data_IF_114559437609
#
_entry.id   IF_114559437609
#
_cell.length_a   1.000
_cell.length_b   1.000
_cell.length_c   1.000
_cell.angle_alpha   90.00
_cell.angle_beta   90.00
_cell.angle_gamma   90.00
#
_symmetry.space_group_name_H-M   'P 1'
#
loop_
_entity.id
_entity.type
_entity.pdbx_description
1 polymer ?
#
# COMPACT_ATOMS: atom_id res chain seq x y z
N UNK A 1 12.76 -17.49 6.05
CA UNK A 1 12.38 -17.91 4.74
C UNK A 1 12.43 -19.05 3.94
N UNK A 2 11.95 -19.37 2.78
CA UNK A 2 11.88 -21.20 2.44
C UNK A 2 13.35 -21.37 1.99
N UNK A 3 13.96 -22.63 1.67
CA UNK A 3 15.11 -23.05 1.15
C UNK A 3 15.65 -22.39 -0.24
N UNK A 4 14.55 -22.54 -1.42
CA UNK A 4 14.60 -21.66 -2.23
C UNK A 4 14.79 -20.16 -2.61
N UNK A 5 14.15 -19.60 -2.04
CA UNK A 5 14.17 -18.10 -1.85
C UNK A 5 15.43 -17.42 -0.77
N UNK A 6 15.90 -18.58 -0.11
CA UNK A 6 17.35 -18.31 0.35
C UNK A 6 18.71 -18.54 -0.36
N UNK A 7 18.47 -19.69 -0.83
CA UNK A 7 19.69 -19.77 -2.23
C UNK A 7 19.78 -18.68 -3.37
N UNK A 8 18.64 -18.39 -3.54
CA UNK A 8 18.21 -17.13 -4.41
C UNK A 8 18.63 -15.95 -3.79
N UNK A 9 18.68 -15.76 -2.96
CA UNK A 9 18.85 -14.38 -1.95
C UNK A 9 20.61 -14.41 -2.12
N UNK A 10 21.01 -15.26 -1.49
CA UNK A 10 22.54 -15.80 -1.33
C UNK A 10 22.91 -15.53 -3.11
N UNK A 11 22.48 -15.98 -4.02
CA UNK A 11 23.05 -15.38 -5.25
C UNK A 11 23.16 -14.45 -5.81
N UNK A 12 22.01 -13.97 -5.64
CA UNK A 12 21.86 -12.20 -5.92
C UNK A 12 22.41 -11.32 -5.36
N UNK A 13 22.69 -11.24 -4.18
CA UNK A 13 23.68 -10.69 -3.30
C UNK A 13 25.20 -10.41 -3.47
N UNK A 14 25.93 -11.50 -4.28
CA UNK A 14 26.93 -11.57 -4.76
C UNK A 14 27.30 -11.14 -6.47
N UNK A 15 26.29 -11.02 -6.90
CA UNK A 15 25.99 -10.02 -8.17
C UNK A 15 25.80 -8.68 -7.75
N UNK A 16 26.79 -7.84 -9.34
CA UNK A 16 26.76 -6.80 -9.18
C UNK A 16 25.52 -6.04 -9.15
N UNK A 17 25.70 -4.74 -7.91
CA UNK A 17 24.39 -4.27 -7.61
C UNK A 17 23.52 -3.15 -8.84
N UNK A 18 23.17 -3.68 -9.66
CA UNK A 18 21.67 -3.53 -11.04
C UNK A 18 20.77 -3.35 -9.73
N UNK A 19 19.62 -2.54 -10.96
CA UNK A 19 18.59 -1.97 -10.44
C UNK A 19 17.23 -3.28 -10.04
N UNK A 20 18.08 -4.47 -11.09
CA UNK A 20 16.80 -5.86 -11.15
C UNK A 20 17.34 -6.50 -10.22
N UNK A 21 18.68 -6.75 -9.68
CA UNK A 21 19.02 -7.50 -8.79
C UNK A 21 18.68 -7.04 -7.19
N UNK A 22 18.44 -5.88 -7.08
CA UNK A 22 17.43 -4.76 -5.63
C UNK A 22 15.63 -5.09 -5.78
N UNK A 23 15.64 -5.31 -6.83
CA UNK A 23 13.98 -5.43 -7.17
C UNK A 23 13.98 -6.86 -6.27
N UNK A 24 14.65 -8.09 -7.29
CA UNK A 24 14.44 -9.35 -6.99
C UNK A 24 14.62 -9.46 -5.51
N UNK A 25 15.94 -9.10 -4.83
CA UNK A 25 15.95 -9.04 -3.19
C UNK A 25 14.67 -8.62 -2.09
N UNK A 26 14.05 -7.03 -3.18
CA UNK A 26 12.91 -7.07 -2.14
C UNK A 26 11.79 -7.83 -2.54
N UNK A 27 11.56 -8.24 -3.30
CA UNK A 27 10.50 -9.52 -3.62
C UNK A 27 10.91 -10.49 -2.55
N UNK A 28 12.50 -10.80 -2.40
CA UNK A 28 12.46 -12.01 -1.24
C UNK A 28 11.85 -12.00 -0.05
N UNK A 29 12.40 -10.52 -0.21
CA UNK A 29 12.29 -10.28 1.37
C UNK A 29 10.66 -9.92 1.96
N UNK A 30 9.74 -9.41 0.72
CA UNK A 30 7.97 -9.05 1.20
C UNK A 30 7.81 -10.65 1.44
N UNK A 31 8.19 -11.42 0.31
CA UNK A 31 7.46 -12.80 0.31
C UNK A 31 7.31 -13.37 2.08
N UNK A 32 9.06 -12.84 2.12
CA UNK A 32 8.85 -13.87 3.51
C UNK A 32 8.42 -13.34 4.72
N UNK A 33 8.25 -11.84 4.81
CA UNK A 33 7.44 -10.85 5.61
C UNK A 33 5.98 -11.07 5.68
N UNK A 34 5.62 -11.70 4.29
CA UNK A 34 3.92 -12.04 3.93
C UNK A 34 4.23 -13.82 5.12
N UNK A 35 5.02 -14.31 4.62
CA UNK A 35 4.99 -15.99 5.09
C UNK A 35 5.28 -15.87 6.76
N UNK A 36 5.41 -14.73 7.60
CA UNK A 36 5.98 -14.75 8.91
C UNK A 36 4.53 -14.16 9.15
N UNK A 37 3.78 -13.24 8.40
CA UNK A 37 2.57 -12.84 9.26
C UNK A 37 1.43 -13.92 8.92
N UNK A 38 1.54 -15.69 8.63
CA UNK A 38 1.01 -16.85 8.55
C UNK A 38 1.53 -17.25 10.16
N UNK A 39 2.42 -16.80 10.75
CA UNK A 39 2.83 -17.59 11.45
C UNK A 39 2.84 -17.31 12.82
N UNK A 40 2.16 -16.27 12.94
CA UNK A 40 2.26 -15.54 14.22
C UNK A 40 0.83 -15.90 15.32
N UNK A 41 0.82 -16.26 16.63
CA UNK A 41 0.00 -16.89 17.36
C UNK A 41 -1.19 -15.54 17.09
N UNK A 42 -2.48 -16.39 16.83
CA UNK A 42 -3.44 -15.03 17.22
C UNK A 42 -3.35 -14.85 18.81
N UNK A 43 -3.49 -14.96 19.51
CA UNK A 43 -2.81 -14.51 20.80
C UNK A 43 -1.17 -14.05 20.88
N UNK A 44 -0.99 -13.23 19.85
CA UNK A 44 0.38 -12.62 20.17
C UNK A 44 0.71 -11.59 21.18
N UNK A 45 1.67 -12.17 22.17
CA UNK A 45 1.93 -10.68 23.20
C UNK A 45 2.55 -9.56 23.19
N UNK A 46 3.56 -9.84 22.02
CA UNK A 46 3.95 -7.91 21.48
C UNK A 46 2.96 -7.20 20.82
N UNK A 47 1.95 -7.82 20.00
CA UNK A 47 0.47 -7.17 20.24
C UNK A 47 -0.21 -6.82 20.77
N UNK A 48 -0.29 -7.30 22.25
CA UNK A 48 -1.53 -6.96 22.79
C UNK A 48 -0.75 -5.95 23.69
N UNK A 49 0.72 -5.92 23.91
CA UNK A 49 1.61 -5.54 24.89
C UNK A 49 1.73 -3.64 23.84
N UNK A 50 1.79 -3.96 22.41
CA UNK A 50 1.81 -2.32 21.40
C UNK A 50 0.73 -1.50 21.68
N UNK A 51 -0.89 -2.37 21.57
CA UNK A 51 -2.10 -2.31 21.44
C UNK A 51 -2.50 -1.47 23.25
N UNK A 52 -1.96 -2.30 24.22
CA UNK A 52 -2.09 -1.93 25.62
C UNK A 52 -1.50 -0.61 26.29
N UNK A 53 -0.10 -0.74 25.37
CA UNK A 53 0.56 0.26 26.17
C UNK A 53 1.50 1.32 24.82
N UNK A 54 0.41 2.02 24.17
CA UNK A 54 0.92 2.95 23.04
C UNK A 54 1.32 4.32 23.69
N UNK A 55 0.97 4.55 24.44
CA UNK A 55 1.11 5.92 25.33
C UNK A 55 2.66 5.83 26.04
N UNK A 56 2.88 4.60 26.52
CA UNK A 56 4.03 4.54 27.55
C UNK A 56 5.01 4.41 26.22
N UNK A 57 4.81 3.37 25.44
CA UNK A 57 5.76 3.44 23.88
C UNK A 57 6.16 4.48 23.26
N UNK A 58 4.93 5.59 22.80
CA UNK A 58 5.25 6.57 22.72
C UNK A 58 5.84 7.77 23.88
N UNK A 59 5.43 7.63 24.83
CA UNK A 59 6.82 8.44 25.60
C UNK A 59 7.99 7.94 26.07
N UNK A 60 8.42 6.72 26.12
CA UNK A 60 9.71 6.21 25.65
C UNK A 60 10.79 6.22 24.47
N UNK A 61 9.75 6.00 23.19
CA UNK A 61 10.42 6.20 21.62
C UNK A 61 10.43 7.39 21.16
N UNK A 62 8.67 8.03 21.67
CA UNK A 62 8.83 9.38 20.47
C UNK A 62 9.72 10.34 20.15
N UNK A 63 9.94 10.73 18.88
CA UNK A 63 10.84 11.84 18.67
C UNK A 63 10.50 13.39 18.63
N UNK A 64 8.80 13.52 18.28
CA UNK A 64 8.02 14.44 18.38
C UNK A 64 8.80 15.83 17.64
N UNK A 65 9.13 14.98 16.19
CA UNK A 65 9.93 16.29 15.14
C UNK A 65 8.89 15.77 14.26
N UNK A 66 9.21 17.09 13.44
CA UNK A 66 8.43 17.19 11.82
C UNK A 66 10.08 16.62 10.48
N UNK A 67 9.40 15.58 9.95
CA UNK A 67 10.75 15.42 8.96
C UNK A 67 10.19 15.55 7.52
N UNK A 68 11.06 15.82 6.58
CA UNK A 68 10.45 16.60 5.12
C UNK A 68 9.54 15.03 4.36
N UNK A 69 10.34 13.93 4.39
CA UNK A 69 9.48 13.07 3.71
C UNK A 69 9.94 11.52 4.32
N UNK A 70 9.02 10.67 3.70
CA UNK A 70 9.34 9.31 4.25
C UNK A 70 10.98 8.43 4.62
N UNK A 71 11.69 9.23 3.55
CA UNK A 71 13.23 8.17 4.02
C UNK A 71 13.56 9.04 5.23
N UNK A 72 13.62 9.95 5.65
CA UNK A 72 13.69 10.36 7.50
C UNK A 72 13.27 9.81 8.11
N UNK A 73 11.59 9.61 7.89
CA UNK A 73 10.90 8.89 8.73
C UNK A 73 11.49 7.67 9.15
N UNK A 74 11.94 6.93 8.22
CA UNK A 74 12.25 5.28 7.61
C UNK A 74 13.55 5.40 8.92
N UNK A 75 14.50 6.18 8.42
CA UNK A 75 15.71 5.96 9.35
C UNK A 75 15.34 6.64 10.54
N UNK A 76 14.83 7.89 11.19
CA UNK A 76 14.35 7.66 12.32
C UNK A 76 13.79 6.65 13.22
N UNK A 77 12.93 5.85 12.53
CA UNK A 77 11.98 4.77 12.48
C UNK A 77 13.26 3.57 13.15
N UNK A 78 13.73 2.66 12.27
CA UNK A 78 15.34 2.36 11.85
C UNK A 78 16.29 2.58 13.14
N UNK A 79 16.19 4.04 13.84
CA UNK A 79 17.28 3.97 14.86
C UNK A 79 16.50 3.72 16.39
N UNK A 80 14.96 3.31 16.55
CA UNK A 80 14.34 3.34 17.37
C UNK A 80 15.08 2.04 17.82
N UNK A 81 15.35 1.71 19.52
CA UNK A 81 15.58 0.64 20.14
C UNK A 81 14.25 -0.20 20.01
N UNK A 82 14.77 -1.82 19.51
CA UNK A 82 13.32 -2.21 19.58
C UNK A 82 13.21 -3.08 20.90
N UNK A 83 14.21 -2.99 21.26
CA UNK A 83 14.02 -3.81 23.10
C UNK A 83 13.51 -2.73 23.95
N UNK A 84 13.44 -1.61 23.72
CA UNK A 84 12.51 -0.37 24.36
C UNK A 84 11.03 -0.46 23.66
N UNK A 85 10.86 -0.48 22.60
CA UNK A 85 9.91 -0.95 21.93
C UNK A 85 9.05 -2.12 22.10
N UNK A 86 9.46 -2.92 22.20
CA UNK A 86 8.50 -4.25 22.41
C UNK A 86 8.65 -4.77 24.02
N UNK A 87 9.47 -3.76 24.69
CA UNK A 87 9.80 -4.30 26.45
C UNK A 87 10.35 -5.47 26.59
N UNK A 88 11.40 -5.59 25.84
CA UNK A 88 12.77 -6.90 25.79
C UNK A 88 13.61 -6.42 26.92
N UNK A 89 13.85 -7.17 28.09
CA UNK A 89 14.97 -6.86 28.54
C UNK A 89 16.31 -7.55 28.68
N UNK A 90 17.05 -7.51 27.63
CA UNK A 90 18.11 -8.10 27.02
C UNK A 90 19.47 -6.96 26.87
N UNK A 91 20.58 -7.38 27.04
CA UNK A 91 21.32 -6.69 26.19
C UNK A 91 21.61 -6.64 25.03
N UNK A 92 21.96 -5.94 24.54
CA UNK A 92 22.71 -6.02 22.48
C UNK A 92 23.62 -7.17 22.71
N UNK A 93 23.66 -8.11 22.00
CA UNK A 93 23.97 -9.73 21.57
C UNK A 93 23.70 -10.41 22.33
N UNK A 94 22.72 -10.46 23.33
CA UNK A 94 22.55 -11.41 24.04
C UNK A 94 21.38 -12.08 23.27
N UNK A 95 21.69 -13.67 23.81
CA UNK A 95 20.71 -14.14 22.92
C UNK A 95 19.78 -14.44 23.85
N UNK A 96 18.27 -14.49 23.47
CA UNK A 96 17.18 -14.99 24.21
C UNK A 96 16.12 -15.49 23.30
N UNK A 97 14.94 -16.52 23.66
CA UNK A 97 13.95 -17.28 23.24
C UNK A 97 13.16 -16.07 22.79
N UNK A 98 13.04 -15.35 21.32
CA UNK A 98 12.12 -14.60 21.07
C UNK A 98 10.53 -15.41 21.21
N UNK A 99 9.37 -14.51 21.73
CA UNK A 99 8.56 -14.64 21.57
C UNK A 99 7.63 -13.90 20.30
N UNK A 100 8.31 -13.73 19.79
CA UNK A 100 7.43 -12.64 18.40
C UNK A 100 6.88 -13.52 17.72
N UNK A 101 8.07 -15.12 17.35
CA UNK A 101 7.07 -16.04 16.11
C UNK A 101 7.36 -17.41 17.27
N UNK A 102 6.22 -17.92 16.46
CA UNK A 102 6.45 -19.86 16.62
C UNK A 102 7.48 -20.37 15.64
N UNK A 103 8.51 -21.06 16.24
CA UNK A 103 9.18 -21.79 15.25
C UNK A 103 8.12 -22.43 14.28
N UNK A 104 8.85 -22.93 12.78
CA UNK A 104 7.77 -23.76 11.77
C UNK A 104 9.02 -24.17 11.08
N UNK A 105 9.02 -25.65 11.09
CA UNK A 105 9.80 -26.27 10.32
C UNK A 105 8.75 -27.16 8.80
N UNK A 106 9.06 -26.74 8.30
CA UNK A 106 8.46 -27.02 6.79
C UNK A 106 9.05 -28.21 6.12
N UNK A 107 8.63 -29.38 5.83
CA UNK A 107 8.83 -29.86 5.29
C UNK A 107 8.05 -31.31 4.37
N UNK A 108 8.50 -30.74 3.16
CA UNK A 108 8.36 -31.55 2.01
C UNK A 108 8.33 -32.93 2.17
N UNK A 109 7.82 -33.98 2.09
CA UNK A 109 7.71 -35.46 2.18
C UNK A 109 7.09 -36.55 1.44
N UNK A 110 7.07 -37.69 0.99
CA UNK A 110 7.00 -38.82 0.36
C UNK A 110 6.43 -39.38 1.15
N UNK A 111 5.30 -40.04 1.17
CA UNK A 111 5.19 -41.76 2.08
C UNK A 111 3.94 -42.77 1.24
N UNK A 112 4.74 -43.88 1.28
CA UNK A 112 4.09 -44.85 0.56
C UNK A 112 3.28 -46.03 0.96
N UNK A 113 2.13 -45.30 0.83
CA UNK A 113 1.13 -46.01 2.13
C UNK A 113 -0.41 -45.62 1.79
N UNK A 114 -1.35 -46.06 2.31
CA UNK A 114 -3.12 -46.18 2.29
C UNK A 114 -3.45 -44.43 3.01
N UNK A 115 -4.29 -44.13 2.30
CA UNK A 115 -4.65 -42.61 3.06
C UNK A 115 -4.78 -42.22 4.82
N UNK A 116 -5.22 -43.60 4.81
CA UNK A 116 -5.68 -43.33 6.72
C UNK A 116 -4.32 -43.73 7.49
N UNK A 117 -2.94 -44.50 6.93
CA UNK A 117 -1.82 -44.41 7.51
C UNK A 117 -1.12 -43.67 7.37
N UNK A 118 -1.12 -42.57 6.13
CA UNK A 118 -0.96 -41.73 5.91
C UNK A 118 -0.99 -40.25 6.76
N UNK A 119 -2.20 -40.22 6.96
CA UNK A 119 -3.08 -39.05 7.73
C UNK A 119 -2.31 -39.55 9.43
N UNK A 120 -2.23 -40.68 9.88
CA UNK A 120 -1.43 -41.24 11.06
C UNK A 120 0.09 -40.84 10.87
N UNK A 121 1.03 -40.90 9.90
CA UNK A 121 2.39 -41.42 9.79
C UNK A 121 2.31 -39.36 9.94
N UNK A 122 1.63 -38.65 9.45
CA UNK A 122 1.78 -36.89 9.56
C UNK A 122 1.62 -36.23 11.10
N UNK A 123 0.79 -37.06 11.05
CA UNK A 123 0.26 -36.70 12.90
C UNK A 123 1.12 -37.35 13.65
N UNK A 124 1.75 -38.84 13.58
CA UNK A 124 2.80 -39.02 14.58
C UNK A 124 4.27 -38.82 15.02
N UNK A 125 4.49 -37.24 13.77
CA UNK A 125 5.90 -36.41 14.38
C UNK A 125 6.12 -36.10 15.64
N UNK A 126 5.06 -36.02 16.98
CA UNK A 126 5.31 -35.57 17.77
C UNK A 126 5.19 -34.14 17.54
N UNK A 127 5.26 -33.71 16.76
CA UNK A 127 5.00 -32.23 16.99
C UNK A 127 3.79 -31.73 16.26
N UNK A 128 2.78 -30.12 16.81
CA UNK A 128 2.36 -29.62 16.56
C UNK A 128 1.54 -29.50 15.39
N UNK A 129 0.75 -29.79 14.47
CA UNK A 129 1.17 -29.51 13.01
C UNK A 129 0.34 -28.12 12.46
N UNK A 130 0.45 -27.17 12.17
CA UNK A 130 0.34 -26.30 11.63
C UNK A 130 -0.74 -26.06 9.94
N UNK A 131 -0.22 -26.75 9.39
CA UNK A 131 -0.65 -27.58 8.05
C UNK A 131 -0.01 -28.13 7.56
N UNK A 132 -1.13 -29.25 6.65
CA UNK A 132 -0.51 -29.95 5.67
C UNK A 132 -1.39 -29.65 4.40
N UNK A 133 -0.67 -30.05 3.05
CA UNK A 133 -1.23 -29.89 1.82
C UNK A 133 -0.77 -31.49 0.99
N UNK A 134 -1.28 -31.97 0.42
CA UNK A 134 -0.88 -33.10 -0.70
C UNK A 134 -0.99 -32.59 -1.75
N UNK A 135 -0.08 -33.02 -2.57
CA UNK A 135 0.85 -32.26 -3.88
C UNK A 135 -0.04 -33.50 -4.76
N UNK A 136 0.78 -34.34 -4.83
CA UNK A 136 -0.40 -35.59 -5.60
C UNK A 136 -0.35 -36.70 -4.86
N UNK A 137 -0.83 -37.43 -5.68
CA UNK A 137 -1.38 -38.85 -4.99
C UNK A 137 -1.15 -39.49 -6.20
N UNK A 138 -0.48 -40.72 -6.65
CA UNK A 138 -0.35 -42.03 -7.29
C UNK A 138 0.07 -43.18 -7.05
N UNK A 139 -0.45 -44.22 -7.32
CA UNK A 139 -0.30 -45.55 -7.04
C UNK A 139 0.18 -45.85 -5.33
N UNK A 140 -0.48 -45.64 -4.57
CA UNK A 140 -0.10 -45.48 -3.42
C UNK A 140 1.06 -44.30 -2.49
N UNK A 141 1.48 -43.15 -3.16
CA UNK A 141 2.00 -42.20 -3.45
C UNK A 141 1.95 -41.54 -2.86
N UNK A 142 2.13 -40.72 -2.26
CA UNK A 142 1.53 -39.46 -1.68
C UNK A 142 2.64 -38.53 -1.31
N UNK A 143 3.13 -37.45 -1.97
CA UNK A 143 3.86 -36.25 -1.66
C UNK A 143 2.93 -35.23 -1.17
N UNK A 144 3.55 -34.84 0.06
CA UNK A 144 2.84 -33.64 0.85
C UNK A 144 3.93 -32.62 1.27
N UNK A 145 3.32 -31.71 1.88
CA UNK A 145 3.78 -30.32 2.41
C UNK A 145 3.00 -30.62 3.54
N UNK A 146 3.90 -30.18 4.93
CA UNK A 146 3.88 -30.25 5.91
C UNK A 146 4.43 -28.81 6.90
N UNK A 147 3.68 -28.18 7.67
CA UNK A 147 4.12 -27.22 8.36
C UNK A 147 3.98 -27.43 10.00
N UNK A 148 5.30 -27.48 10.44
CA UNK A 148 4.75 -28.35 11.75
C UNK A 148 5.34 -26.70 12.20
N UNK A 149 4.75 -26.59 13.95
CA UNK A 149 5.27 -25.59 15.13
C UNK A 149 6.65 -26.55 15.73
N UNK A 150 8.04 -25.80 16.05
CA UNK A 150 8.61 -26.15 16.45
C UNK A 150 9.77 -25.08 17.64
N UNK A 151 10.12 -25.91 18.38
CA UNK A 151 11.12 -24.68 19.37
C UNK A 151 11.32 -23.50 18.84
N UNK A 152 11.13 -22.00 19.30
CA UNK A 152 11.61 -20.79 19.17
C UNK A 152 12.78 -20.76 18.85
N UNK A 153 13.41 -19.84 17.21
CA UNK A 153 14.62 -19.86 17.25
C UNK A 153 15.63 -18.71 18.42
N UNK A 154 16.72 -19.09 18.54
CA UNK A 154 17.79 -18.25 19.34
C UNK A 154 17.52 -17.00 18.61
N UNK A 155 17.40 -15.72 19.26
CA UNK A 155 17.42 -14.33 19.16
C UNK A 155 18.23 -13.32 19.65
N UNK A 156 18.62 -12.18 18.98
CA UNK A 156 19.46 -11.14 19.73
C UNK A 156 19.34 -10.14 19.01
N UNK A 157 19.34 -9.21 19.69
CA UNK A 157 19.50 -7.55 18.94
C UNK A 157 20.10 -6.89 18.97
N UNK A 158 20.85 -6.52 17.76
CA UNK A 158 22.29 -5.66 17.71
C UNK A 158 21.83 -4.22 16.68
N UNK A 159 23.11 -3.24 16.82
CA UNK A 159 22.62 -2.05 15.83
C UNK A 159 23.71 -2.19 15.11
N UNK A 160 23.35 -2.53 14.09
CA UNK A 160 24.13 -1.71 12.32
C UNK A 160 23.86 -0.65 11.69
N UNK A 161 25.32 0.37 11.74
CA UNK A 161 25.16 1.64 10.85
C UNK A 161 24.02 2.03 11.48
N UNK A 162 23.85 2.46 13.04
CA UNK A 162 22.30 3.48 13.94
C UNK A 162 21.04 2.76 14.30
N UNK A 163 20.97 1.46 12.91
CA UNK A 163 20.01 0.99 13.07
C UNK A 163 19.50 -0.43 13.56
N UNK A 164 18.66 -0.52 14.46
CA UNK A 164 18.50 -1.94 15.71
C UNK A 164 17.70 -2.79 14.37
N UNK A 165 18.14 -4.22 14.55
CA UNK A 165 17.67 -4.89 14.09
C UNK A 165 17.82 -6.35 14.82
N UNK A 166 16.63 -7.29 15.00
CA UNK A 166 16.50 -8.57 15.57
C UNK A 166 16.39 -9.47 14.80
N UNK A 167 17.82 -10.16 15.01
CA UNK A 167 18.48 -11.57 14.44
C UNK A 167 17.85 -12.77 14.79
N UNK A 168 17.34 -13.60 13.87
CA UNK A 168 17.02 -15.09 14.14
C UNK A 168 18.00 -16.50 13.61
N UNK A 169 18.27 -16.87 14.53
CA UNK A 169 19.50 -17.63 13.89
C UNK A 169 18.66 -19.31 13.81
N UNK A 170 18.37 -19.83 12.84
CA UNK A 170 17.91 -21.60 12.82
C UNK A 170 18.71 -22.64 12.97
N UNK A 171 18.17 -23.51 13.47
CA UNK A 171 18.76 -24.58 14.51
C UNK A 171 19.84 -25.64 13.61
N UNK A 172 19.74 -25.42 12.48
CA UNK A 172 20.72 -26.34 11.42
C UNK A 172 21.50 -25.96 10.33
N UNK A 173 22.40 -24.74 10.32
CA UNK A 173 23.20 -24.06 9.39
C UNK A 173 23.16 -22.91 9.28
N UNK A 174 23.84 -22.12 9.61
CA UNK A 174 24.15 -20.71 8.84
C UNK A 174 23.53 -19.43 8.76
N UNK A 175 22.42 -19.34 8.00
CA UNK A 175 21.72 -18.64 7.73
C UNK A 175 20.99 -17.80 8.72
N UNK A 176 21.13 -16.36 9.28
CA UNK A 176 20.57 -15.46 10.43
C UNK A 176 20.05 -14.31 9.62
N UNK A 177 18.52 -14.95 10.41
CA UNK A 177 17.51 -13.71 9.52
C UNK A 177 16.90 -12.60 10.08
N UNK A 178 17.11 -11.07 9.63
CA UNK A 178 17.24 -9.86 10.34
C UNK A 178 15.91 -9.24 10.09
N UNK A 179 15.36 -8.93 11.18
CA UNK A 179 14.12 -7.65 10.51
C UNK A 179 14.54 -6.63 11.61
N UNK A 180 13.88 -4.96 11.28
CA UNK A 180 13.86 -3.91 11.47
C UNK A 180 12.66 -3.60 12.26
N UNK A 181 12.54 -2.81 12.91
CA UNK A 181 11.43 -2.31 13.47
C UNK A 181 10.04 -2.06 12.16
N UNK A 182 10.35 -1.95 11.21
CA UNK A 182 9.48 -1.52 10.38
C UNK A 182 8.67 -3.01 9.84
N UNK A 183 9.50 -4.27 9.92
CA UNK A 183 9.10 -5.33 9.05
C UNK A 183 8.64 -5.84 10.36
N UNK A 184 9.23 -5.99 11.59
CA UNK A 184 8.65 -6.73 13.23
C UNK A 184 7.52 -6.06 13.24
N UNK A 185 7.00 -4.71 13.42
CA UNK A 185 5.49 -4.23 13.50
C UNK A 185 4.95 -4.65 12.08
N UNK A 186 4.90 -4.37 11.16
CA UNK A 186 4.40 -5.08 9.86
C UNK A 186 3.89 -6.32 9.97
N UNK A 187 4.28 -7.51 10.68
CA UNK A 187 4.44 -8.40 10.49
C UNK A 187 3.52 -8.81 11.62
N UNK A 188 3.78 -8.16 13.00
CA UNK A 188 3.30 -8.22 14.33
C UNK A 188 1.70 -7.91 14.37
N UNK A 189 1.70 -6.87 13.76
CA UNK A 189 0.28 -5.93 13.72
C UNK A 189 -1.00 -7.00 12.49
N UNK A 190 0.56 -7.57 11.62
CA UNK A 190 -0.47 -8.09 10.36
C UNK A 190 -0.94 -6.87 9.37
N UNK A 191 -0.55 -5.81 9.45
CA UNK A 191 -1.04 -4.33 8.34
C UNK A 191 -0.84 -4.64 7.12
N UNK A 192 -1.76 -4.31 6.15
CA UNK A 192 -1.53 -4.81 4.83
C UNK A 192 -0.61 -4.72 3.76
N UNK A 193 0.45 -3.37 4.49
CA UNK A 193 1.60 -3.44 3.53
C UNK A 193 2.40 -2.58 4.46
N UNK A 194 3.57 -2.24 3.65
CA UNK A 194 4.56 -1.55 4.71
C UNK A 194 4.34 0.12 4.82
N UNK A 195 3.64 0.27 3.96
CA UNK A 195 3.41 1.74 4.01
C UNK A 195 2.67 2.60 5.50
N UNK A 196 1.53 1.16 5.42
CA UNK A 196 0.86 1.11 6.84
C UNK A 196 1.38 1.23 7.50
N UNK A 197 2.32 -0.27 8.15
CA UNK A 197 2.86 -0.11 9.11
C UNK A 197 3.70 1.59 9.25
N UNK A 198 4.69 2.22 8.59
CA UNK A 198 5.31 2.69 8.67
C UNK A 198 4.49 4.14 9.66
N UNK A 199 3.60 4.46 8.71
CA UNK A 199 2.47 5.18 9.06
C UNK A 199 1.76 5.05 10.08
N UNK A 200 1.81 3.89 11.07
CA UNK A 200 1.39 3.64 12.11
C UNK A 200 2.50 4.09 13.31
N UNK A 201 3.45 3.64 12.73
CA UNK A 201 4.90 3.89 13.34
C UNK A 201 5.44 5.10 13.79
N UNK A 202 5.08 6.11 12.62
CA UNK A 202 5.47 7.61 12.57
C UNK A 202 4.13 7.65 14.20
N UNK A 203 2.80 7.41 14.00
CA UNK A 203 1.91 7.83 14.98
C UNK A 203 2.06 7.59 16.40
N UNK A 204 2.39 6.42 16.06
CA UNK A 204 3.37 6.08 17.87
C UNK A 204 4.74 6.76 17.85
N UNK A 205 5.46 7.27 17.22
CA UNK A 205 6.68 8.22 17.86
C UNK A 205 6.81 9.32 17.78
N UNK A 206 5.29 9.93 16.98
CA UNK A 206 4.86 11.23 16.93
C UNK A 206 6.14 11.93 15.85
N UNK A 207 6.11 11.21 14.78
CA UNK A 207 7.01 12.23 13.66
C UNK A 207 6.32 12.42 12.45
N UNK A 208 5.74 13.19 12.17
CA UNK A 208 5.18 13.95 11.35
C UNK A 208 5.98 14.24 10.26
N UNK A 209 5.27 13.72 8.92
CA UNK A 209 5.61 13.66 7.54
C UNK A 209 5.69 15.17 6.63
N UNK A 210 6.70 16.01 6.74
CA UNK A 210 5.94 17.35 5.78
C UNK A 210 4.81 16.96 4.68
N UNK A 211 5.57 16.18 3.30
CA UNK A 211 5.09 15.81 2.74
C UNK A 211 3.58 15.46 2.43
N UNK A 212 3.15 14.41 3.61
CA UNK A 212 1.89 13.95 3.54
C UNK A 212 0.94 14.86 4.26
N UNK A 213 0.93 15.58 5.17
CA UNK A 213 0.58 16.59 5.52
C UNK A 213 0.47 17.85 4.47
N UNK A 214 1.11 17.94 3.89
CA UNK A 214 1.19 18.99 2.40
C UNK A 214 -0.05 18.60 1.86
N UNK A 215 -0.27 17.08 0.83
CA UNK A 215 -1.04 16.76 0.48
C UNK A 215 -2.68 16.64 0.95
N UNK A 216 -2.25 16.00 2.26
CA UNK A 216 -3.88 15.65 3.49
C UNK A 216 -4.44 17.16 3.35
N UNK A 217 -3.81 18.69 3.38
CA UNK A 217 -4.03 19.85 3.46
C UNK A 217 -4.83 20.40 2.52
N UNK A 218 -3.72 19.60 1.27
CA UNK A 218 -4.30 20.17 -0.48
C UNK A 218 -5.90 19.50 -0.15
N UNK A 219 -5.56 18.38 -0.41
CA UNK A 219 -7.11 17.83 -0.25
C UNK A 219 -8.49 18.01 0.39
N UNK A 220 -8.04 18.49 1.69
CA UNK A 220 -9.03 18.96 2.86
C UNK A 220 -9.18 20.33 2.14
N UNK A 221 -8.54 21.16 1.90
CA UNK A 221 -8.42 22.45 1.08
C UNK A 221 -9.40 22.96 0.26
N UNK A 222 -9.04 21.48 -0.55
CA UNK A 222 -10.11 21.41 -1.94
C UNK A 222 -11.50 20.96 -1.44
N UNK A 223 -11.99 20.03 -0.86
CA UNK A 223 -13.06 19.99 -0.28
C UNK A 223 -13.93 20.96 0.25
N UNK A 224 -13.29 22.00 1.25
CA UNK A 224 -13.65 22.95 2.07
C UNK A 224 -13.72 24.07 0.64
N UNK A 225 -13.22 24.24 -0.57
CA UNK A 225 -13.17 25.08 -1.73
C UNK A 225 -14.65 24.91 -2.52
N UNK A 226 -14.40 23.06 -2.59
CA UNK A 226 -15.88 22.83 -3.53
C UNK A 226 -17.21 22.85 -2.43
N UNK A 227 -17.25 22.95 -1.06
CA UNK A 227 -18.61 23.45 -0.12
C UNK A 227 -18.82 25.10 -0.22
N UNK A 228 -17.56 25.19 0.23
CA UNK A 228 -17.93 26.67 0.73
C UNK A 228 -18.28 27.61 -1.00
N UNK A 229 -17.34 27.99 -2.13
CA UNK A 229 -17.25 28.60 -3.26
C UNK A 229 -18.07 27.91 -4.39
N UNK A 230 -18.31 27.12 -4.74
CA UNK A 230 -18.88 26.13 -6.02
C UNK A 230 -20.21 26.61 -5.94
N UNK A 231 -21.18 26.33 -5.16
CA UNK A 231 -22.89 27.15 -5.81
C UNK A 231 -22.87 28.53 -5.20
N UNK A 232 -22.41 29.31 -4.42
CA UNK A 232 -22.28 30.84 -4.17
C UNK A 232 -21.98 31.78 -5.24
N UNK A 233 -20.40 31.25 -5.49
CA UNK A 233 -19.86 32.34 -6.36
C UNK A 233 -19.96 31.83 -8.03
N UNK A 234 -19.87 30.01 -8.25
CA UNK A 234 -19.31 29.95 -9.71
C UNK A 234 -20.77 29.04 -9.66
N UNK A 235 -21.95 29.61 -10.10
CA UNK A 235 -23.19 29.20 -10.13
C UNK A 235 -23.86 28.60 -11.16
N UNK A 236 -22.69 29.05 -12.54
CA UNK A 236 -23.18 28.32 -13.54
C UNK A 236 -22.46 26.69 -13.31
N UNK A 237 -20.94 26.91 -13.13
CA UNK A 237 -20.38 25.75 -12.72
C UNK A 237 -20.84 24.77 -12.18
N UNK A 238 -21.50 25.32 -10.89
CA UNK A 238 -22.30 24.35 -10.16
C UNK A 238 -23.12 23.37 -11.04
N UNK A 239 -24.15 24.42 -11.40
CA UNK A 239 -25.47 23.73 -11.85
C UNK A 239 -24.64 22.32 -13.20
N UNK A 240 -23.79 23.28 -13.93
CA UNK A 240 -22.79 21.73 -14.94
C UNK A 240 -22.46 20.98 -14.57
N UNK A 241 -22.09 20.97 -13.13
CA UNK A 241 -21.07 19.64 -12.67
C UNK A 241 -22.26 19.11 -11.49
N UNK A 242 -23.18 19.37 -10.81
CA UNK A 242 -24.12 19.04 -9.34
C UNK A 242 -24.36 17.70 -9.85
N UNK A 243 -25.17 17.34 -11.00
CA UNK A 243 -25.35 15.95 -11.15
C UNK A 243 -24.01 14.82 -10.97
N UNK A 244 -22.70 15.05 -11.21
CA UNK A 244 -21.92 14.29 -11.07
C UNK A 244 -21.21 14.61 -9.94
N UNK A 245 -21.49 15.24 -9.24
CA UNK A 245 -20.41 15.84 -8.44
C UNK A 245 -19.97 14.78 -7.67
N UNK A 246 -20.36 13.68 -6.76
CA UNK A 246 -20.01 12.61 -6.18
C UNK A 246 -19.01 12.00 -7.08
N UNK A 247 -19.01 11.99 -8.25
CA UNK A 247 -17.86 11.31 -8.92
C UNK A 247 -16.17 12.02 -8.99
N UNK A 248 -16.40 13.65 -8.92
CA UNK A 248 -15.15 14.28 -8.14
C UNK A 248 -15.39 13.81 -6.83
N UNK A 249 -15.87 14.00 -5.95
CA UNK A 249 -15.81 13.72 -4.40
C UNK A 249 -15.11 12.31 -4.18
N UNK A 250 -15.33 11.18 -5.35
CA UNK A 250 -14.90 10.24 -5.33
C UNK A 250 -13.17 10.10 -5.45
N UNK A 251 -13.51 10.75 -6.72
CA UNK A 251 -11.64 10.84 -7.48
C UNK A 251 -10.86 11.83 -6.28
N UNK A 252 -11.34 12.64 -5.56
CA UNK A 252 -11.02 13.29 -4.36
C UNK A 252 -10.18 12.23 -3.39
N UNK A 253 -11.61 11.44 -2.98
CA UNK A 253 -10.78 10.80 -1.94
C UNK A 253 -10.13 9.53 -2.03
N UNK A 254 -9.85 8.99 -3.50
CA UNK A 254 -9.06 8.15 -4.38
C UNK A 254 -7.25 8.63 -3.81
N UNK A 255 -7.45 9.99 -4.15
CA UNK A 255 -6.50 10.70 -4.71
C UNK A 255 -5.83 10.64 -3.03
N UNK A 256 -6.96 11.04 -2.04
CA UNK A 256 -5.96 11.35 -0.73
C UNK A 256 -6.09 9.61 -0.09
N UNK A 257 -6.72 8.83 -0.33
CA UNK A 257 -6.23 7.28 -0.22
C UNK A 257 -4.93 7.09 -0.66
N UNK A 258 -3.94 7.57 -1.83
CA UNK A 258 -2.94 7.39 -2.31
C UNK A 258 -2.03 8.37 -1.94
N UNK A 259 -2.11 8.67 -1.07
CA UNK A 259 -0.31 9.42 -0.29
C UNK A 259 0.66 8.48 0.26
N UNK A 260 1.01 8.20 -1.23
CA UNK A 260 2.44 7.01 -0.38
C UNK A 260 3.71 8.05 -0.48
N UNK A 261 4.55 7.35 -0.51
CA UNK A 261 6.00 7.86 -0.69
C UNK A 261 6.23 9.49 -1.77
N UNK A 262 7.13 10.25 -1.45
CA UNK A 262 6.99 11.20 -2.51
C UNK A 262 7.73 10.78 -3.34
N UNK A 263 8.43 9.88 -3.76
CA UNK A 263 9.30 8.94 -4.69
C UNK A 263 7.99 8.68 -5.43
N UNK A 264 6.65 8.43 -5.30
CA UNK A 264 5.63 8.51 -6.15
C UNK A 264 4.66 9.41 -6.24
N UNK A 265 4.93 10.74 -6.23
CA UNK A 265 4.98 12.33 -6.46
C UNK A 265 5.14 12.51 -7.82
N UNK A 266 4.69 13.40 -8.86
CA UNK A 266 5.01 13.79 -9.75
C UNK A 266 4.58 15.65 -9.43
N UNK A 267 5.86 16.28 -9.68
CA UNK A 267 5.69 17.92 -9.83
C UNK A 267 5.26 18.26 -8.30
N UNK A 268 6.07 17.01 -7.22
CA UNK A 268 5.42 17.51 -5.78
C UNK A 268 4.01 17.09 -5.70
N UNK A 269 3.40 16.75 -6.38
CA UNK A 269 2.16 16.40 -6.25
C UNK A 269 1.83 14.49 -6.29
N UNK A 270 0.76 14.30 -5.85
CA UNK A 270 0.65 12.67 -5.00
C UNK A 270 -0.15 12.09 -6.38
N UNK A 271 0.50 11.02 -6.54
CA UNK A 271 0.09 10.22 -8.28
C UNK A 271 -1.05 9.38 -7.86
N UNK A 272 -2.26 9.08 -8.26
CA UNK A 272 -3.11 8.02 -8.13
C UNK A 272 -3.85 7.71 -9.13
N UNK A 273 -4.28 6.20 -9.37
CA UNK A 273 -4.60 5.51 -10.56
C UNK A 273 -5.82 4.96 -10.08
N UNK A 274 -6.77 5.26 -10.96
CA UNK A 274 -8.36 5.04 -10.86
C UNK A 274 -9.40 4.81 -12.39
N UNK A 275 -9.44 3.45 -12.54
CA UNK A 275 -10.46 3.25 -13.70
C UNK A 275 -11.61 3.53 -13.16
N UNK A 276 -12.14 4.16 -14.57
CA UNK A 276 -13.69 4.40 -14.66
C UNK A 276 -14.62 3.44 -13.93
N UNK A 277 -13.99 2.06 -14.52
CA UNK A 277 -14.73 0.87 -14.03
C UNK A 277 -14.76 0.94 -12.34
N UNK A 278 -13.51 1.27 -11.75
CA UNK A 278 -13.21 0.82 -10.58
C UNK A 278 -13.91 1.94 -9.95
N UNK A 279 -14.12 3.12 -9.98
CA UNK A 279 -14.96 4.60 -9.53
C UNK A 279 -16.31 3.48 -9.96
N UNK A 280 -16.66 3.35 -10.79
CA UNK A 280 -18.21 2.81 -10.69
C UNK A 280 -18.54 2.12 -9.72
N UNK A 281 -17.94 1.15 -9.46
CA UNK A 281 -17.68 0.13 -9.08
C UNK A 281 -18.05 0.25 -7.40
N UNK A 282 -17.15 1.33 -7.07
CA UNK A 282 -17.13 1.74 -5.53
C UNK A 282 -18.49 2.73 -5.41
N UNK A 283 -19.21 3.53 -6.65
CA UNK A 283 -20.00 4.33 -6.34
C UNK A 283 -20.82 3.21 -5.81
N UNK A 284 -21.47 2.59 -6.75
CA UNK A 284 -22.23 1.55 -6.53
C UNK A 284 -22.41 1.12 -5.66
N UNK A 285 -21.24 0.38 -4.82
CA UNK A 285 -21.28 -0.24 -3.53
C UNK A 285 -22.00 0.39 -2.67
N UNK A 286 -21.23 2.21 -2.65
CA UNK A 286 -21.63 2.68 -1.79
C UNK A 286 -23.03 3.13 -1.39
N UNK A 287 -23.87 3.10 -3.09
CA UNK A 287 -25.09 3.04 -3.16
C UNK A 287 -25.89 2.28 -2.66
N UNK A 288 -25.54 0.76 -2.61
CA UNK A 288 -26.43 -0.25 -2.19
C UNK A 288 -26.00 -0.36 -0.36
N UNK A 289 -24.97 0.66 -0.15
CA UNK A 289 -25.22 0.96 1.70
C UNK A 289 -26.09 2.22 1.94
N UNK A 290 -26.17 3.50 0.60
CA UNK A 290 -26.69 4.33 1.08
C UNK A 290 -27.50 4.88 -0.54
N UNK A 291 -28.87 4.79 -0.41
CA UNK A 291 -30.14 4.80 -1.37
C UNK A 291 -29.54 6.76 -2.11
N UNK A 292 -29.15 7.04 -1.18
CA UNK A 292 -28.87 8.67 -1.90
C UNK A 292 -28.04 9.17 -2.83
N UNK A 293 -26.68 7.82 -3.32
CA UNK A 293 -26.18 7.79 -4.30
C UNK A 293 -26.94 7.47 -5.69
N UNK A 294 -26.49 8.06 -6.35
CA UNK A 294 -27.21 7.54 -7.67
C UNK A 294 -26.65 6.07 -8.29
N UNK A 295 -27.15 4.77 -9.00
CA UNK A 295 -26.49 3.55 -9.21
C UNK A 295 -26.03 4.65 -10.89
N UNK A 296 -24.42 4.65 -11.17
CA UNK A 296 -23.95 4.96 -12.46
C UNK A 296 -23.49 3.91 -13.44
N UNK A 297 -23.73 4.64 -14.53
CA UNK A 297 -22.67 3.30 -15.98
C UNK A 297 -21.50 3.94 -15.86
N UNK A 298 -20.56 3.13 -16.31
CA UNK A 298 -19.01 2.99 -16.40
C UNK A 298 -18.89 4.24 -17.88
N UNK A 299 -19.72 4.61 -18.31
CA UNK A 299 -19.46 5.48 -19.51
C UNK A 299 -19.56 6.92 -19.19
N UNK A 300 -20.99 7.28 -17.99
CA UNK A 300 -21.21 8.03 -17.83
C UNK A 300 -19.89 8.53 -16.44
N UNK A 301 -19.79 7.63 -15.58
CA UNK A 301 -17.86 8.11 -15.18
C UNK A 301 -17.18 8.42 -16.11
N UNK A 302 -16.63 7.58 -17.10
CA UNK A 302 -15.59 8.05 -18.33
C UNK A 302 -16.24 9.32 -18.40
N UNK A 303 -16.89 9.92 -18.87
CA UNK A 303 -17.00 11.34 -19.21
C UNK A 303 -17.21 12.18 -18.06
N UNK A 304 -17.93 11.84 -16.93
CA UNK A 304 -17.74 13.18 -15.77
C UNK A 304 -16.34 13.12 -15.75
N UNK A 305 -15.10 11.94 -15.45
CA UNK A 305 -13.71 12.43 -15.55
C UNK A 305 -13.44 13.16 -16.55
N UNK A 306 -13.58 12.95 -18.14
CA UNK A 306 -13.31 13.61 -18.91
C UNK A 306 -13.43 15.31 -18.90
N UNK A 307 -15.14 15.44 -18.50
CA UNK A 307 -15.14 16.59 -18.49
C UNK A 307 -14.46 17.18 -17.13
N UNK A 308 -14.08 16.62 -16.19
CA UNK A 308 -13.58 17.29 -14.60
C UNK A 308 -11.63 17.31 -15.18
N UNK A 309 -11.11 16.97 -16.50
CA UNK A 309 -9.94 16.91 -16.67
C UNK A 309 -9.91 18.49 -17.17
N UNK A 310 -10.59 18.50 -18.55
CA UNK A 310 -11.28 19.51 -19.53
C UNK A 310 -11.21 20.80 -18.57
N UNK A 311 -12.16 20.71 -17.03
CA UNK A 311 -12.57 21.59 -16.18
C UNK A 311 -11.13 22.46 -15.00
N UNK A 312 -10.18 21.22 -15.28
CA UNK A 312 -8.57 21.23 -14.97
C UNK A 312 -8.71 21.18 -13.18
N UNK A 313 -9.97 20.45 -12.55
CA UNK A 313 -9.98 19.18 -11.08
C UNK A 313 -9.14 18.43 -11.41
N UNK A 314 -8.91 17.57 -12.30
CA UNK A 314 -8.19 16.67 -12.30
C UNK A 314 -7.04 16.63 -13.51
N UNK A 315 -5.54 16.51 -13.08
CA UNK A 315 -5.08 16.59 -14.67
C UNK A 315 -4.61 14.84 -14.65
N UNK A 316 -5.06 14.44 -15.92
CA UNK A 316 -4.72 12.72 -16.42
C UNK A 316 -3.28 13.14 -16.70
N UNK A 317 -2.63 12.26 -16.14
CA UNK A 317 -1.12 11.75 -16.22
C UNK A 317 -0.59 11.27 -17.61
N UNK A 318 0.86 11.65 -18.38
CA UNK A 318 1.57 10.97 -19.79
C UNK A 318 2.09 10.23 -19.08
N UNK A 319 2.16 8.75 -20.17
CA UNK A 319 3.18 7.58 -19.44
C UNK A 319 4.37 8.17 -18.63
N UNK A 320 4.93 8.95 -19.56
CA UNK A 320 6.45 9.57 -19.40
C UNK A 320 6.17 10.35 -18.32
N UNK A 321 5.38 10.90 -17.83
CA UNK A 321 5.47 11.60 -16.32
C UNK A 321 4.95 11.07 -14.82
N UNK A 322 4.21 9.52 -15.84
CA UNK A 322 4.12 9.11 -14.48
C UNK A 322 5.84 8.25 -13.73
N UNK A 323 5.59 8.47 -12.53
CA UNK A 323 6.81 7.97 -11.61
C UNK A 323 7.06 6.75 -11.54
N UNK A 324 8.66 6.68 -12.32
CA UNK A 324 9.10 5.06 -12.23
C UNK A 324 8.64 4.14 -11.34
N UNK A 325 8.74 4.49 -10.23
CA UNK A 325 8.60 3.53 -8.88
C UNK A 325 6.81 2.91 -9.41
N UNK A 326 6.33 3.86 -9.73
CA UNK A 326 4.33 3.35 -10.17
C UNK A 326 4.63 2.89 -11.49
N UNK A 327 5.34 2.95 -12.32
CA UNK A 327 5.42 2.08 -13.27
C UNK A 327 5.57 0.34 -12.92
N UNK A 328 7.01 0.63 -12.39
CA UNK A 328 7.83 -0.58 -12.28
C UNK A 328 7.11 -1.89 -11.65
N UNK A 329 6.47 -1.61 -10.54
CA UNK A 329 5.68 -1.98 -9.56
C UNK A 329 4.37 -2.42 -9.69
N UNK A 330 4.05 -2.22 -11.31
CA UNK A 330 2.95 -2.73 -12.00
C UNK A 330 2.90 -4.19 -13.03
N UNK A 331 3.34 -5.43 -12.29
CA UNK A 331 3.10 -6.59 -13.16
C UNK A 331 2.03 -6.43 -14.42
N UNK A 332 1.06 -5.46 -14.12
CA UNK A 332 0.06 -5.40 -14.59
C UNK A 332 0.08 -4.30 -15.11
N UNK A 333 1.12 -3.83 -16.88
CA UNK A 333 0.95 -2.92 -17.64
C UNK A 333 -0.42 -3.46 -18.04
N UNK A 334 -1.59 -3.81 -17.60
CA UNK A 334 -3.05 -3.53 -17.88
C UNK A 334 -3.62 -2.36 -18.40
N UNK A 335 -3.34 -2.66 -20.13
CA UNK A 335 -3.79 -1.90 -21.25
C UNK A 335 -5.26 -1.09 -20.24
N UNK A 336 -5.17 0.35 -19.84
CA UNK A 336 -6.69 0.84 -19.38
C UNK A 336 -6.24 1.74 -18.18
N UNK A 337 -5.04 1.33 -17.32
CA UNK A 337 -5.13 2.20 -16.09
C UNK A 337 -4.90 3.66 -16.33
N UNK A 338 -5.65 4.69 -15.66
CA UNK A 338 -5.19 6.37 -15.84
C UNK A 338 -4.81 6.34 -15.03
N UNK A 339 -3.72 7.20 -14.94
CA UNK A 339 -2.83 7.83 -13.52
C UNK A 339 -3.48 9.55 -13.37
N UNK A 340 -3.38 9.78 -11.87
CA UNK A 340 -3.98 11.23 -12.09
C UNK A 340 -3.23 12.07 -10.82
N UNK A 341 -3.22 13.48 -11.00
CA UNK A 341 -3.03 14.07 -10.04
C UNK A 341 -4.05 15.38 -9.41
N UNK A 342 -4.00 15.89 -8.38
CA UNK A 342 -5.12 17.02 -8.28
C UNK A 342 -4.15 17.90 -7.80
N UNK A 343 -4.25 19.60 -8.06
CA UNK A 343 -3.83 20.31 -7.46
C UNK A 343 -4.45 20.99 -6.53
N UNK A 344 -3.68 21.66 -5.89
CA UNK A 344 -4.29 22.77 -4.95
C UNK A 344 -5.23 23.48 -5.49
N UNK A 345 -7.12 23.66 -4.96
CA UNK A 345 -7.98 24.26 -6.02
C UNK A 345 -7.90 26.28 -5.29
N UNK A 346 -8.03 27.15 -6.14
CA UNK A 346 -8.07 28.05 -6.41
C UNK A 346 -9.22 29.07 -7.12
N UNK A 347 -9.59 30.42 -6.57
CA UNK A 347 -10.45 31.05 -7.32
C UNK A 347 -10.46 31.06 -9.27
N UNK A 348 -8.63 31.36 -9.66
CA UNK A 348 -8.22 31.48 -10.74
C UNK A 348 -8.87 30.30 -11.64
N UNK A 349 -8.42 28.66 -11.10
CA UNK A 349 -9.13 27.33 -11.76
C UNK A 349 -10.12 27.80 -11.68
N UNK A 350 -11.65 27.65 -10.65
CA UNK A 350 -12.59 27.72 -11.28
C UNK A 350 -13.38 28.88 -11.69
N UNK A 351 -12.91 30.29 -11.96
CA UNK A 351 -13.35 31.22 -13.01
C UNK A 351 -12.60 30.48 -14.36
N UNK A 352 -11.58 30.00 -14.53
CA UNK A 352 -11.31 29.07 -15.62
C UNK A 352 -12.40 28.01 -16.25
N UNK A 353 -12.67 27.10 -15.09
CA UNK A 353 -13.84 26.00 -14.96
C UNK A 353 -14.92 26.68 -15.70
N UNK A 354 -15.58 27.44 -14.85
CA UNK A 354 -16.94 28.95 -15.30
C UNK A 354 -16.59 28.76 -16.86
N UNK A 355 -15.92 29.72 -17.19
CA UNK A 355 -15.71 30.11 -18.40
C UNK A 355 -15.83 28.68 -19.74
N UNK A 356 -15.12 27.99 -19.36
CA UNK A 356 -15.05 26.40 -20.38
C UNK A 356 -16.29 25.94 -20.24
N UNK A 357 -17.24 26.13 -19.02
CA UNK A 357 -18.70 25.43 -19.20
C UNK A 357 -19.58 26.80 -19.46
N UNK A 358 -19.43 27.88 -19.58
CA UNK A 358 -20.12 28.21 -20.65
C UNK A 358 -20.03 28.22 -22.36
N UNK A 359 -18.93 28.15 -22.48
CA UNK A 359 -18.59 27.93 -24.02
C UNK A 359 -19.49 26.11 -24.09
N UNK A 360 -19.13 25.11 -23.43
CA UNK A 360 -19.73 24.01 -23.47
C UNK A 360 -21.34 24.10 -23.28
N UNK A 361 -21.82 24.98 -22.51
CA UNK A 361 -23.42 25.40 -22.75
C UNK A 361 -24.09 26.05 -23.82
N UNK A 362 -23.03 27.17 -24.11
CA UNK A 362 -23.30 27.99 -25.55
C UNK A 362 -23.50 26.50 -26.65
N UNK A 363 -22.74 25.29 -27.04
CA UNK A 363 -22.58 24.83 -27.52
C UNK A 363 -23.48 23.42 -27.19
N UNK A 364 -24.58 23.60 -26.37
CA UNK A 364 -25.42 22.84 -25.69
C UNK A 364 -24.91 21.81 -25.43
N UNK A 365 -23.34 21.58 -24.85
CA UNK A 365 -23.05 20.09 -24.42
C UNK A 365 -23.10 19.68 -23.12
N UNK A 366 -24.32 18.61 -22.72
CA UNK A 366 -24.50 18.03 -21.58
C UNK A 366 -23.14 17.73 -21.35
N UNK A 367 -22.43 16.92 -19.96
CA UNK A 367 -21.59 16.28 -19.75
C UNK A 367 -21.90 15.35 -19.98
N UNK A 368 -23.21 14.38 -20.02
CA UNK A 368 -23.01 13.19 -21.03
C UNK A 368 -23.37 12.72 -22.08
N UNK A 369 -23.09 14.39 -22.78
CA UNK A 369 -22.41 14.35 -24.59
C UNK A 369 -21.16 14.25 -24.76
N UNK A 370 -19.94 14.93 -24.03
CA UNK A 370 -19.12 15.62 -23.95
C UNK A 370 -18.21 14.11 -24.64
N UNK A 371 -17.11 15.08 -25.42
CA UNK A 371 -16.79 13.81 -25.90
C UNK A 371 -15.00 14.47 -26.52
N UNK A 372 -14.71 13.17 -27.35
CA UNK A 372 -13.01 13.35 -27.90
C UNK A 372 -13.26 14.38 -28.90
N UNK A 373 -14.54 14.39 -29.64
CA UNK A 373 -15.00 15.15 -30.86
C UNK A 373 -15.28 16.87 -30.33
N UNK A 374 -16.05 16.76 -29.50
CA UNK A 374 -16.47 17.67 -29.27
C UNK A 374 -15.79 18.59 -28.39
N UNK A 375 -14.51 17.98 -27.71
CA UNK A 375 -13.14 18.46 -26.98
C UNK A 375 -12.41 19.36 -28.09
N UNK A 376 -12.28 18.94 -29.26
CA UNK A 376 -11.38 19.35 -29.84
C UNK A 376 -12.00 20.40 -30.87
N UNK A 377 -13.50 20.22 -31.50
CA UNK A 377 -14.06 21.38 -31.50
C UNK A 377 -14.17 22.57 -30.70
N UNK A 378 -14.17 22.69 -29.02
CA UNK A 378 -14.54 23.69 -28.36
C UNK A 378 -13.02 24.30 -27.88
N UNK A 379 -11.96 23.59 -27.56
CA UNK A 379 -10.70 23.97 -26.61
C UNK A 379 -9.86 23.82 -27.50
N UNK A 380 -9.79 22.99 -28.24
CA UNK A 380 -8.53 22.75 -29.20
C UNK A 380 -8.03 21.38 -28.86
N UNK A 381 -6.62 21.09 -29.77
CA UNK A 381 -5.79 19.93 -29.78
C UNK A 381 -5.03 19.81 -28.28
N UNK A 382 -4.49 21.02 -27.94
CA UNK A 382 -3.42 20.77 -26.54
C UNK A 382 -4.63 20.62 -25.27
N UNK A 383 -6.04 20.70 -25.00
CA UNK A 383 -6.91 20.27 -23.84
C UNK A 383 -7.27 19.21 -24.61
N UNK A 384 -7.56 18.76 -25.66
CA UNK A 384 -7.74 17.38 -25.95
C UNK A 384 -6.89 16.09 -25.81
N UNK A 385 -5.86 16.48 -26.11
CA UNK A 385 -4.91 15.69 -25.73
C UNK A 385 -4.70 15.35 -24.13
N UNK A 386 -4.97 16.73 -23.44
CA UNK A 386 -4.30 16.33 -22.13
C UNK A 386 -5.87 15.53 -21.82
N UNK A 387 -7.05 15.40 -21.93
CA UNK A 387 -8.08 14.59 -21.64
C UNK A 387 -8.40 13.34 -22.03
N UNK A 388 -8.29 13.21 -23.57
CA UNK A 388 -8.35 12.16 -24.25
C UNK A 388 -7.42 11.13 -24.69
N UNK A 389 -6.05 11.42 -24.41
CA UNK A 389 -4.69 10.53 -24.06
C UNK A 389 -4.54 9.10 -23.81
N UNK A 390 -4.46 8.19 -24.30
CA UNK A 390 -3.91 7.00 -23.91
C UNK A 390 -2.97 6.71 -23.35
#
# INVERSE_FOLDING_TARGET
MDKTSREELRDLKNKNNGSDIKKKIGIIIKNNINRMKENIEVDNYYRKYIVKNKSVISAMCSYSLEVSNYKEAISLIGAVDIRKFFDIDVDLNMIFQNKVFYGVEEVDGEIYTDEDKMKRAINGYGKEILNVKIINMRFNRFTYYAKYKVNKNNTYINKINDKYYMFFKRLKNEEEEKFDLINLYEIIMTTPNTITAINELCDILNIKIKYVEQQKDKYYSNKLFLSTYLETEYKILSKYINKYRFVLDELLEQGEKNIYMDEYSFKGENVFFAGSEYIRDILNKKNENNKMIRKIEQDKVTRAINVFCTLGFIEKLKKEDVPIKMQKNNYEYKKGLNYYIVYKYNHKLFENAEKRVLVLKENKISLTKFGEKSCMKLFGEEVTNMVFRK
#
